data_IF_356525404597
#
_entry.id   IF_356525404597
#
_cell.length_a   1.000
_cell.length_b   1.000
_cell.length_c   1.000
_cell.angle_alpha   90.00
_cell.angle_beta   90.00
_cell.angle_gamma   90.00
#
_symmetry.space_group_name_H-M   'P 1'
#
loop_
_entity.id
_entity.type
_entity.pdbx_description
1 polymer ?
#
# COMPACT_ATOMS: atom_id res chain seq x y z
N UNK A 1 -0.61 25.55 18.03
CA UNK A 1 -0.18 25.87 16.76
C UNK A 1 -0.19 24.84 15.86
N UNK A 2 0.93 23.27 16.12
CA UNK A 2 1.56 22.16 15.76
C UNK A 2 0.16 21.43 15.28
N UNK A 3 -1.02 21.44 15.88
CA UNK A 3 -1.98 20.40 15.85
C UNK A 3 -2.93 21.46 14.95
N UNK A 4 -3.11 22.45 15.04
CA UNK A 4 -4.06 23.38 14.38
C UNK A 4 -3.38 23.69 12.47
N UNK A 5 -2.28 23.45 12.22
CA UNK A 5 -1.41 23.54 11.22
C UNK A 5 -1.93 22.12 10.40
N UNK A 6 -1.76 21.00 11.27
CA UNK A 6 -1.66 19.56 10.87
C UNK A 6 -3.33 19.41 10.55
N UNK A 7 -4.47 19.93 10.61
CA UNK A 7 -6.14 19.90 10.82
C UNK A 7 -5.76 20.85 8.87
N UNK A 8 -5.83 21.49 8.75
CA UNK A 8 -5.65 22.79 8.04
C UNK A 8 -4.97 22.21 6.78
N UNK A 9 -3.64 21.39 6.91
CA UNK A 9 -2.95 20.69 5.89
C UNK A 9 -3.43 19.58 5.42
N UNK A 10 -4.51 18.72 6.15
CA UNK A 10 -5.13 17.66 6.08
C UNK A 10 -6.41 18.02 5.35
N UNK A 11 -7.40 19.26 5.59
CA UNK A 11 -8.13 19.55 4.71
C UNK A 11 -7.83 20.56 3.44
N UNK A 12 -6.88 21.03 3.26
CA UNK A 12 -6.31 21.65 1.58
C UNK A 12 -6.07 20.72 1.30
N UNK A 13 -5.93 19.31 1.75
CA UNK A 13 -5.39 18.20 0.75
C UNK A 13 -6.89 16.91 0.07
N UNK A 14 -7.58 16.98 1.31
CA UNK A 14 -8.81 16.75 1.22
C UNK A 14 -9.81 17.25 -0.04
N UNK A 15 -9.64 18.53 0.37
CA UNK A 15 -10.40 19.37 -1.24
C UNK A 15 -9.88 19.26 -2.19
N UNK A 16 -8.50 18.55 -2.04
CA UNK A 16 -8.33 18.47 -4.18
C UNK A 16 -8.47 17.10 -4.41
N UNK A 17 -9.10 16.10 -3.73
CA UNK A 17 -9.73 14.98 -4.04
C UNK A 17 -10.92 14.96 -4.46
N UNK A 18 -10.62 14.66 -5.85
CA UNK A 18 -11.80 14.31 -6.60
C UNK A 18 -12.61 12.73 -6.48
N UNK A 19 -13.31 12.98 -5.44
CA UNK A 19 -14.53 12.01 -4.79
C UNK A 19 -15.72 11.68 -5.29
N UNK A 20 -16.15 12.22 -7.19
CA UNK A 20 -17.12 12.28 -7.30
C UNK A 20 -17.33 10.45 -8.34
N UNK A 21 -15.97 10.27 -8.65
CA UNK A 21 -15.74 8.59 -9.33
C UNK A 21 -15.16 7.69 -8.64
N UNK A 22 -15.38 6.08 -8.84
CA UNK A 22 -14.48 5.44 -8.58
C UNK A 22 -12.88 5.61 -9.23
N UNK A 23 -12.60 6.21 -9.35
CA UNK A 23 -11.10 6.25 -10.02
C UNK A 23 -9.83 6.34 -8.98
N UNK A 24 -9.69 5.28 -9.23
CA UNK A 24 -7.82 4.66 -8.97
C UNK A 24 -6.49 5.29 -9.43
N UNK A 25 -5.50 5.59 -8.48
CA UNK A 25 -4.31 5.63 -8.84
C UNK A 25 -3.79 4.57 -8.25
N UNK A 26 -3.06 4.08 -9.22
CA UNK A 26 -1.77 2.90 -8.95
C UNK A 26 -0.52 3.63 -8.62
N UNK A 27 -0.07 3.24 -7.42
CA UNK A 27 1.01 3.63 -6.79
C UNK A 27 2.16 2.63 -6.86
N UNK A 28 3.27 2.39 -6.80
CA UNK A 28 4.21 1.78 -7.06
C UNK A 28 5.66 2.41 -6.41
N UNK A 29 6.17 1.54 -5.16
CA UNK A 29 7.25 1.69 -4.17
C UNK A 29 8.05 0.70 -4.51
N UNK A 30 9.58 1.37 -5.14
CA UNK A 30 10.64 0.95 -5.48
C UNK A 30 12.04 1.14 -5.25
N UNK A 31 12.82 0.23 -4.74
CA UNK A 31 14.16 0.70 -4.75
C UNK A 31 15.84 0.03 -5.57
N UNK A 32 15.63 0.12 -6.31
CA UNK A 32 17.27 -0.25 -7.16
C UNK A 32 16.82 -1.74 -7.49
N UNK A 33 15.57 -2.15 -7.83
CA UNK A 33 15.10 -3.28 -8.91
C UNK A 33 14.64 -3.27 -9.85
N UNK A 34 15.05 -2.93 -10.70
CA UNK A 34 14.39 -2.65 -11.95
C UNK A 34 13.87 -4.19 -12.28
N UNK A 35 14.82 -5.05 -12.32
CA UNK A 35 13.95 -6.26 -12.70
C UNK A 35 12.53 -6.86 -12.13
N UNK A 36 12.52 -6.47 -11.02
CA UNK A 36 11.61 -6.76 -10.17
C UNK A 36 10.05 -6.09 -10.50
N UNK A 37 10.28 -4.82 -10.84
CA UNK A 37 9.61 -3.74 -11.36
C UNK A 37 8.83 -4.26 -12.32
N UNK A 38 9.71 -4.44 -13.35
CA UNK A 38 9.48 -4.98 -14.42
C UNK A 38 8.38 -5.89 -14.90
N UNK A 39 8.48 -7.02 -14.12
CA UNK A 39 8.05 -8.38 -13.84
C UNK A 39 6.31 -8.36 -13.01
N UNK A 40 6.64 -7.15 -12.02
CA UNK A 40 5.50 -6.71 -11.65
C UNK A 40 4.64 -5.49 -12.52
N UNK A 41 5.04 -4.82 -13.19
CA UNK A 41 4.48 -3.94 -14.18
C UNK A 41 3.44 -4.74 -15.21
N UNK A 42 4.30 -5.60 -15.39
CA UNK A 42 4.04 -7.08 -16.81
C UNK A 42 2.87 -7.47 -16.21
N UNK A 43 2.79 -8.47 -15.46
CA UNK A 43 1.93 -8.87 -14.42
C UNK A 43 0.79 -8.13 -13.94
N UNK A 44 1.05 -6.74 -13.46
CA UNK A 44 -0.17 -5.74 -13.43
C UNK A 44 -1.14 -5.59 -14.67
N UNK A 45 -0.29 -5.08 -15.67
CA UNK A 45 -1.42 -4.84 -17.21
C UNK A 45 -1.84 -6.19 -17.95
N UNK A 46 -1.31 -7.28 -17.30
CA UNK A 46 -1.85 -8.38 -17.84
C UNK A 46 -3.05 -8.90 -16.87
N UNK A 47 -3.01 -8.33 -15.93
CA UNK A 47 -4.32 -8.90 -14.90
C UNK A 47 -5.37 -7.95 -14.52
N UNK A 48 -4.92 -6.78 -14.72
CA UNK A 48 -5.98 -5.55 -14.64
C UNK A 48 -7.21 -5.51 -15.22
N UNK A 49 -7.97 -5.32 -15.19
CA UNK A 49 -9.46 -4.79 -15.92
C UNK A 49 -9.98 -3.47 -15.07
N UNK A 50 -9.69 -2.75 -14.44
CA UNK A 50 -9.87 -1.85 -13.58
C UNK A 50 -9.50 -0.62 -14.77
N UNK A 51 -10.05 0.57 -15.22
CA UNK A 51 -9.41 1.71 -15.49
C UNK A 51 -8.24 2.34 -14.44
N UNK A 52 -7.33 2.26 -14.48
CA UNK A 52 -6.19 2.99 -14.07
C UNK A 52 -6.10 4.67 -14.15
N UNK A 53 -6.91 5.79 -13.55
CA UNK A 53 -6.36 7.24 -14.24
C UNK A 53 -5.05 7.74 -13.70
N UNK A 54 -4.29 7.26 -13.24
CA UNK A 54 -2.36 7.69 -13.34
C UNK A 54 -1.52 6.32 -12.76
N UNK A 55 -0.82 6.31 -12.79
CA UNK A 55 0.56 5.32 -12.21
C UNK A 55 1.15 6.32 -11.63
N UNK A 56 1.55 6.27 -10.43
CA UNK A 56 2.54 6.91 -9.65
C UNK A 56 3.89 6.19 -9.41
N UNK A 57 5.28 6.22 -9.78
CA UNK A 57 6.12 4.96 -9.27
C UNK A 57 7.04 5.90 -8.66
N UNK A 58 7.43 5.77 -7.68
CA UNK A 58 8.46 6.36 -6.81
C UNK A 58 9.85 5.48 -6.74
N UNK A 59 11.01 5.82 -6.97
CA UNK A 59 12.20 4.64 -6.74
C UNK A 59 12.88 5.77 -5.80
N UNK A 60 13.35 4.77 -5.03
CA UNK A 60 13.97 5.47 -2.91
C UNK A 60 15.98 4.85 -3.77
N UNK A 61 16.21 5.15 -4.61
CA UNK A 61 17.77 4.13 -4.86
C UNK A 61 18.69 5.44 -4.76
N UNK A 62 18.26 6.63 -5.05
CA UNK A 62 19.22 7.55 -4.93
C UNK A 62 20.02 7.70 -6.64
N UNK A 63 19.16 7.22 -7.63
CA UNK A 63 19.47 6.84 -9.08
C UNK A 63 18.53 7.49 -9.93
N UNK A 64 18.86 8.84 -10.36
CA UNK A 64 17.80 9.36 -11.20
C UNK A 64 17.85 8.65 -12.38
N UNK A 65 16.67 8.40 -13.20
CA UNK A 65 16.25 7.75 -14.30
C UNK A 65 16.27 6.39 -14.77
N UNK A 66 16.75 5.65 -13.42
CA UNK A 66 17.11 3.76 -13.31
C UNK A 66 16.08 3.16 -13.93
N UNK A 67 14.86 3.26 -13.67
CA UNK A 67 13.83 2.83 -14.51
C UNK A 67 13.07 3.51 -15.94
N UNK A 68 13.61 4.26 -15.96
CA UNK A 68 12.89 5.00 -17.56
C UNK A 68 12.76 4.42 -18.58
N UNK A 69 13.67 3.37 -18.74
CA UNK A 69 13.44 2.88 -20.28
C UNK A 69 12.10 1.64 -20.15
N UNK A 70 12.40 0.67 -18.31
CA UNK A 70 11.04 0.35 -18.19
C UNK A 70 9.68 0.87 -18.22
N UNK A 71 10.15 2.24 -17.61
CA UNK A 71 8.47 2.34 -17.49
C UNK A 71 8.18 2.83 -19.00
N UNK A 72 8.93 3.37 -20.02
CA UNK A 72 8.55 3.62 -21.25
C UNK A 72 7.99 2.74 -22.13
N UNK A 73 7.96 1.60 -21.79
CA UNK A 73 7.56 0.14 -22.21
C UNK A 73 6.08 0.25 -21.56
N UNK A 74 6.00 0.34 -20.60
CA UNK A 74 4.25 0.47 -20.24
C UNK A 74 3.85 1.90 -20.07
N UNK A 75 4.38 2.78 -20.83
CA UNK A 75 3.78 4.12 -20.86
C UNK A 75 2.22 4.18 -22.00
N UNK A 76 2.28 2.98 -22.58
CA UNK A 76 1.14 3.01 -23.96
C UNK A 76 0.00 2.36 -23.17
N UNK A 77 0.13 1.50 -22.09
CA UNK A 77 -1.11 0.79 -20.83
C UNK A 77 -1.45 1.64 -19.82
N UNK A 78 -0.37 2.49 -19.27
CA UNK A 78 -0.35 2.99 -17.87
C UNK A 78 0.04 4.34 -18.47
N UNK A 79 -1.19 5.64 -17.39
CA UNK A 79 -0.50 6.94 -17.56
C UNK A 79 0.33 7.07 -16.33
N UNK A 80 1.92 6.77 -16.76
CA UNK A 80 2.87 6.76 -15.72
C UNK A 80 3.51 8.25 -15.46
N UNK A 81 3.93 8.67 -13.82
CA UNK A 81 4.17 9.15 -13.66
C UNK A 81 5.77 8.84 -12.45
N UNK A 82 7.01 9.11 -13.04
CA UNK A 82 7.95 8.71 -12.48
C UNK A 82 8.43 10.21 -11.25
N UNK A 83 8.76 9.41 -10.14
CA UNK A 83 9.50 10.51 -8.45
C UNK A 83 10.50 9.43 -8.74
N UNK A 84 11.75 9.95 -8.75
CA UNK A 84 13.04 9.76 -8.06
C UNK A 84 13.29 10.62 -6.80
N UNK A 85 13.82 9.53 -5.71
CA UNK A 85 14.46 10.11 -4.43
C UNK A 85 16.26 10.63 -4.90
N UNK A 86 16.83 12.01 -4.79
CA UNK A 86 17.93 12.20 -5.15
C UNK A 86 19.06 11.25 -4.38
N UNK A 87 18.54 10.53 -2.85
CA UNK A 87 19.03 9.56 -1.78
C UNK A 87 17.91 9.32 -1.10
N UNK A 88 18.42 8.03 -1.25
CA UNK A 88 17.65 7.12 0.07
C UNK A 88 17.42 7.62 1.12
N UNK A 89 15.66 7.93 1.05
CA UNK A 89 15.15 8.29 2.00
C UNK A 89 14.27 7.37 2.87
N UNK A 90 14.61 6.25 2.73
CA UNK A 90 13.32 5.37 3.43
C UNK A 90 11.89 4.94 3.05
N UNK A 91 11.49 3.82 2.94
CA UNK A 91 10.09 3.26 2.38
C UNK A 91 8.75 4.22 2.88
N UNK A 92 8.71 4.78 4.09
CA UNK A 92 7.71 5.49 4.81
C UNK A 92 7.81 6.71 4.53
N UNK A 93 8.46 7.44 4.33
CA UNK A 93 9.05 8.63 3.24
C UNK A 93 8.82 8.69 2.16
N UNK A 94 9.23 7.47 1.56
CA UNK A 94 8.61 7.53 -0.16
C UNK A 94 7.45 7.46 -0.26
N UNK A 95 6.61 6.61 0.41
CA UNK A 95 5.12 6.39 0.31
C UNK A 95 4.65 7.79 0.54
N UNK A 96 5.07 8.69 1.85
CA UNK A 96 4.65 9.92 2.61
C UNK A 96 4.46 10.69 1.29
N UNK A 97 5.86 10.56 0.48
CA UNK A 97 6.12 11.96 -0.53
C UNK A 97 4.97 11.28 -1.25
N UNK A 98 5.05 9.88 -2.50
CA UNK A 98 3.79 9.37 -3.69
C UNK A 98 2.49 9.89 -3.28
N UNK A 99 2.20 9.08 -2.20
CA UNK A 99 0.36 9.73 -1.94
C UNK A 99 0.54 11.23 -1.83
N UNK A 100 1.56 12.55 -1.60
CA UNK A 100 1.11 13.53 -1.52
C UNK A 100 0.50 14.37 -3.14
N UNK A 101 0.86 13.12 -4.19
CA UNK A 101 0.47 13.58 -5.49
C UNK A 101 -0.86 13.05 -5.62
N UNK A 102 -1.67 12.02 -5.05
CA UNK A 102 -2.58 11.33 -5.00
C UNK A 102 -3.96 11.89 -4.83
N UNK A 103 -4.68 12.19 -6.28
CA UNK A 103 -5.58 13.05 -5.93
C UNK A 103 -7.14 12.15 -6.63
N UNK A 104 -7.29 11.43 -6.47
CA UNK A 104 -8.13 10.01 -6.87
C UNK A 104 -8.96 9.47 -5.41
N UNK A 105 -9.83 8.65 -5.42
CA UNK A 105 -10.43 8.36 -4.34
C UNK A 105 -10.44 7.38 -3.74
N UNK A 106 -9.65 6.40 -4.64
CA UNK A 106 -8.97 5.50 -4.12
C UNK A 106 -7.23 5.21 -4.57
N UNK A 107 -6.51 4.98 -4.04
CA UNK A 107 -5.12 3.79 -4.00
C UNK A 107 -5.31 2.85 -4.24
N UNK A 108 -4.41 1.94 -5.03
CA UNK A 108 -4.74 0.73 -4.93
C UNK A 108 -2.38 0.53 -4.99
N UNK A 109 -2.04 0.68 -3.96
CA UNK A 109 -0.62 0.75 -3.44
C UNK A 109 -0.21 -0.92 -3.83
N UNK A 110 1.21 -1.01 -4.29
CA UNK A 110 1.96 -2.08 -4.73
C UNK A 110 3.16 -1.67 -4.37
N UNK A 111 4.02 -2.67 -4.27
CA UNK A 111 5.73 -2.66 -4.06
C UNK A 111 6.00 -3.26 -5.30
N UNK A 112 7.14 -3.47 -5.67
CA UNK A 112 7.72 -3.65 -6.98
C UNK A 112 8.30 -4.96 -7.03
N UNK A 113 7.87 -5.84 -6.16
CA UNK A 113 7.96 -7.49 -5.94
C UNK A 113 6.92 -8.11 -5.68
N UNK A 114 5.83 -7.67 -6.51
CA UNK A 114 4.65 -8.71 -6.65
C UNK A 114 4.55 -9.04 -7.85
N UNK A 115 3.88 -10.23 -8.24
CA UNK A 115 2.74 -10.89 -9.73
C UNK A 115 2.01 -10.85 -9.26
N UNK A 116 1.03 -10.35 -10.40
CA UNK A 116 -0.29 -10.79 -10.35
C UNK A 116 -0.30 -12.02 -10.97
N UNK A 117 -1.63 -12.46 -10.54
CA UNK A 117 -2.08 -14.00 -11.12
C UNK A 117 -3.57 -14.22 -11.46
N UNK A 118 -3.99 -13.37 -10.85
CA UNK A 118 -5.72 -13.64 -11.11
C UNK A 118 -6.02 -11.88 -11.88
N UNK A 119 -7.15 -11.95 -12.73
CA UNK A 119 -8.24 -10.83 -12.89
C UNK A 119 -9.20 -10.15 -11.41
N UNK A 120 -9.56 -9.07 -11.95
CA UNK A 120 -11.10 -8.18 -11.30
C UNK A 120 -10.22 -8.36 -9.57
N UNK A 121 -9.36 -8.05 -9.24
CA UNK A 121 -8.64 -7.88 -7.95
C UNK A 121 -9.25 -6.81 -7.04
N UNK A 122 -9.21 -5.34 -8.44
CA UNK A 122 -9.49 -4.24 -7.34
C UNK A 122 -11.13 -3.98 -8.24
N UNK A 123 -11.38 -4.70 -8.88
CA UNK A 123 -12.83 -4.83 -8.67
C UNK A 123 -13.73 -5.56 -7.67
N UNK A 124 -13.13 -6.29 -6.96
CA UNK A 124 -14.03 -7.28 -5.74
C UNK A 124 -13.60 -6.24 -4.80
N UNK A 125 -12.28 -5.75 -4.61
CA UNK A 125 -12.17 -4.87 -3.43
C UNK A 125 -12.90 -3.62 -3.50
N UNK A 126 -13.09 -2.94 -4.72
CA UNK A 126 -14.30 -1.99 -4.58
C UNK A 126 -15.72 -1.96 -4.11
N UNK A 127 -16.20 -3.48 -5.00
CA UNK A 127 -17.61 -4.08 -4.43
C UNK A 127 -17.62 -4.16 -2.66
N UNK A 128 -16.23 -4.65 -2.25
CA UNK A 128 -16.31 -4.80 -0.57
C UNK A 128 -16.20 -3.02 0.25
N UNK A 129 -15.21 -1.91 -0.61
CA UNK A 129 -15.65 -1.07 0.31
C UNK A 129 -17.07 -0.55 -0.12
N UNK A 130 -17.63 -0.56 -1.38
CA UNK A 130 -19.05 -0.11 -1.63
C UNK A 130 -20.20 -0.69 -0.96
N UNK A 131 -20.11 -2.39 -0.65
CA UNK A 131 -21.35 -2.78 -0.10
C UNK A 131 -21.25 -2.86 1.48
N UNK A 132 -20.09 -2.28 1.94
CA UNK A 132 -19.62 -1.76 3.51
C UNK A 132 -18.95 -1.26 3.55
N UNK A 133 -20.17 0.03 3.58
CA UNK A 133 -19.62 1.66 3.23
C UNK A 133 -18.95 1.94 5.13
N UNK A 134 -19.59 1.82 5.66
CA UNK A 134 -19.12 1.85 7.69
C UNK A 134 -18.42 1.72 7.87
N UNK A 135 -17.95 0.18 7.66
CA UNK A 135 -17.21 -0.78 7.92
C UNK A 135 -15.49 -0.12 7.95
N UNK A 136 -14.71 0.20 9.11
CA UNK A 136 -13.49 0.65 8.93
C UNK A 136 -12.27 -0.54 8.23
N UNK A 137 -12.42 -0.58 6.92
CA UNK A 137 -11.98 -1.73 6.25
C UNK A 137 -10.73 -0.96 5.66
N UNK A 138 -9.20 -0.89 5.96
CA UNK A 138 -7.83 -0.26 6.04
C UNK A 138 -7.53 -0.46 4.51
N UNK A 139 -7.30 -2.32 3.58
CA UNK A 139 -7.11 -2.91 2.59
C UNK A 139 -7.82 -3.98 2.80
N UNK A 140 -8.22 -4.48 1.41
CA UNK A 140 -8.30 -5.85 1.30
C UNK A 140 -7.05 -6.84 0.85
N UNK A 141 -6.92 -7.81 1.41
CA UNK A 141 -5.55 -8.60 1.00
C UNK A 141 -5.96 -9.42 0.14
N UNK A 142 -4.80 -9.55 -1.07
CA UNK A 142 -4.68 -10.35 -2.24
C UNK A 142 -4.23 -12.10 -2.06
N UNK A 143 -3.43 -11.75 -1.45
CA UNK A 143 -2.58 -12.95 -1.34
C UNK A 143 -3.54 -14.30 -1.26
N UNK A 144 -2.66 -15.62 -0.89
CA UNK A 144 -3.09 -17.12 -0.53
C UNK A 144 -3.55 -16.91 0.47
N UNK A 145 -4.61 -17.73 0.94
CA UNK A 145 -4.93 -18.02 2.84
C UNK A 145 -4.30 -18.62 3.26
N UNK A 146 -2.55 -19.61 2.46
CA UNK A 146 -1.85 -20.19 3.41
C UNK A 146 -0.36 -18.96 3.15
N UNK A 147 -0.68 -17.87 2.56
CA UNK A 147 0.63 -16.79 2.45
C UNK A 147 0.48 -15.87 3.17
N UNK A 148 -0.30 -15.53 4.14
CA UNK A 148 -0.76 -14.97 5.34
C UNK A 148 0.32 -14.09 6.52
N UNK A 149 1.70 -14.69 6.19
CA UNK A 149 2.83 -14.37 7.38
C UNK A 149 2.18 -15.02 8.64
N UNK A 150 1.29 -15.68 8.76
CA UNK A 150 0.59 -16.78 10.09
C UNK A 150 -0.13 -15.70 10.64
N UNK A 151 -0.67 -14.37 9.62
CA UNK A 151 -1.57 -14.06 10.44
C UNK A 151 -3.25 -14.72 10.41
N UNK A 152 -3.87 -14.82 11.37
CA UNK A 152 -5.14 -15.56 11.22
C UNK A 152 -5.71 -15.28 10.28
N UNK A 153 -6.90 -15.70 9.84
CA UNK A 153 -8.50 -15.93 8.70
C UNK A 153 -9.03 -16.30 9.35
N UNK A 154 -10.02 -14.75 10.17
CA UNK A 154 -11.40 -15.29 10.74
C UNK A 154 -12.41 -16.00 9.86
N UNK A 155 -12.72 -16.90 9.37
CA UNK A 155 -13.48 -17.85 8.29
C UNK A 155 -14.90 -17.60 8.56
N UNK A 156 -15.90 -17.49 8.22
CA UNK A 156 -17.31 -17.69 8.70
C UNK A 156 -18.58 -17.82 6.87
N UNK A 157 -19.69 -18.13 7.33
CA UNK A 157 -20.67 -18.52 6.28
C UNK A 157 -20.94 -17.38 5.82
N UNK A 158 -21.18 -15.99 6.01
CA UNK A 158 -21.50 -15.22 5.58
C UNK A 158 -21.53 -14.77 3.86
N UNK A 159 -20.92 -15.30 3.24
CA UNK A 159 -20.90 -15.44 2.24
C UNK A 159 -20.60 -14.11 1.64
N UNK A 160 -19.66 -13.31 2.20
CA UNK A 160 -19.36 -11.54 1.88
C UNK A 160 -18.22 -11.51 0.64
N UNK A 161 -17.90 -12.78 0.22
CA UNK A 161 -16.82 -12.27 -0.72
C UNK A 161 -15.70 -12.11 -0.21
N UNK A 162 -15.12 -11.94 1.54
CA UNK A 162 -14.04 -11.47 1.69
C UNK A 162 -14.46 -12.61 3.25
N UNK A 163 -12.82 -12.65 4.21
CA UNK A 163 -12.84 -12.93 5.49
C UNK A 163 -11.82 -11.82 6.07
N UNK A 164 -12.30 -11.65 7.53
CA UNK A 164 -11.96 -10.28 8.53
C UNK A 164 -10.20 -11.24 8.63
N UNK A 165 -9.51 -10.22 8.60
CA UNK A 165 -8.30 -10.59 9.54
C UNK A 165 -8.24 -10.76 10.66
N UNK A 166 -7.72 -11.40 11.63
CA UNK A 166 -7.56 -11.25 13.15
C UNK A 166 -7.39 -10.16 13.59
N UNK A 167 -8.29 -9.10 13.66
CA UNK A 167 -7.43 -7.70 14.20
C UNK A 167 -6.92 -8.01 15.78
N UNK A 168 -7.29 -8.85 16.61
CA UNK A 168 -6.38 -9.01 17.97
C UNK A 168 -4.88 -10.00 17.56
N UNK A 169 -4.81 -10.60 16.92
CA UNK A 169 -3.36 -11.58 16.38
C UNK A 169 -2.52 -10.27 16.95
N UNK A 170 -1.34 -11.85 17.80
CA UNK A 170 -0.51 -10.88 18.08
C UNK A 170 0.97 -11.95 18.06
N UNK A 171 2.09 -11.13 17.96
CA UNK A 171 3.29 -12.05 18.17
C UNK A 171 4.19 -11.37 18.69
N UNK A 172 5.52 -12.37 18.98
CA UNK A 172 6.54 -11.74 19.38
C UNK A 172 7.83 -11.64 18.53
N UNK A 173 8.20 -10.71 18.58
CA UNK A 173 9.77 -10.23 18.33
C UNK A 173 10.62 -9.49 19.03
N UNK A 174 12.02 -10.10 18.89
CA UNK A 174 12.99 -9.37 19.81
C UNK A 174 12.57 -9.15 21.34
N UNK A 175 11.56 -10.00 21.68
CA UNK A 175 11.33 -10.21 23.34
C UNK A 175 10.25 -9.08 23.29
N UNK A 176 9.53 -8.45 22.77
CA UNK A 176 8.53 -7.05 22.33
C UNK A 176 7.22 -7.73 21.88
N UNK A 177 6.12 -7.74 22.29
CA UNK A 177 4.97 -8.13 21.96
C UNK A 177 4.23 -6.90 21.22
N UNK A 178 3.76 -7.39 19.82
CA UNK A 178 3.13 -6.65 18.66
C UNK A 178 2.08 -7.10 18.25
N UNK A 179 0.72 -6.27 18.44
CA UNK A 179 -0.52 -6.73 17.94
C UNK A 179 -0.70 -6.07 16.52
N UNK A 180 -1.56 -7.25 15.46
CA UNK A 180 -1.33 -6.53 14.49
C UNK A 180 -2.54 -6.81 13.66
N UNK A 181 -3.46 -5.87 13.00
CA UNK A 181 -5.00 -5.55 12.81
C UNK A 181 -5.12 -5.86 11.46
N UNK A 182 -3.75 -6.66 10.43
CA UNK A 182 -3.55 -6.53 9.06
C UNK A 182 -3.40 -5.24 8.10
N UNK A 183 -3.40 -4.20 8.73
CA UNK A 183 -2.55 -3.16 8.19
C UNK A 183 -1.39 -3.30 7.77
N UNK A 184 -0.70 -3.19 6.04
CA UNK A 184 0.34 -3.32 5.45
C UNK A 184 0.34 -2.36 4.37
N UNK A 185 1.79 -2.43 3.42
CA UNK A 185 1.70 -1.74 2.46
C UNK A 185 1.99 -2.59 1.06
N UNK A 186 1.59 -4.06 1.83
CA UNK A 186 1.61 -5.15 0.63
C UNK A 186 0.46 -4.98 -0.45
N UNK A 187 0.31 -5.68 -1.91
CA UNK A 187 -0.69 -4.56 -2.55
C UNK A 187 -1.93 -4.83 -2.46
N UNK A 188 -2.75 -4.05 -2.44
CA UNK A 188 -3.95 -3.36 -1.74
C UNK A 188 -4.94 -2.30 -2.05
N UNK A 189 -6.15 -2.37 -2.57
CA UNK A 189 -6.91 -0.80 -2.57
C UNK A 189 -7.01 -0.41 -1.56
N UNK A 190 -7.09 0.96 -0.88
CA UNK A 190 -7.00 1.88 0.29
C UNK A 190 -8.10 2.62 -0.36
N UNK A 191 -9.06 3.34 0.45
CA UNK A 191 -9.57 4.62 0.69
C UNK A 191 -8.72 6.08 0.78
N UNK A 192 -8.01 7.00 -0.22
CA UNK A 192 -7.31 7.63 -0.30
C UNK A 192 -7.48 8.57 1.18
N UNK A 193 -9.10 9.04 1.26
CA UNK A 193 -9.32 9.78 2.88
C UNK A 193 -8.94 8.86 3.70
N UNK A 194 -8.97 8.04 4.18
CA UNK A 194 -8.65 6.95 4.89
C UNK A 194 -6.75 6.85 5.21
N UNK A 195 -5.98 7.23 4.32
CA UNK A 195 -4.65 6.96 4.56
C UNK A 195 -4.51 8.30 5.28
N UNK A 196 -5.23 9.66 4.53
CA UNK A 196 -4.99 10.87 5.19
C UNK A 196 -5.20 11.70 6.71
N UNK A 197 -5.75 10.29 7.45
CA UNK A 197 -6.06 10.53 8.73
C UNK A 197 -5.33 10.37 9.71
N UNK A 198 -3.91 9.64 9.25
CA UNK A 198 -2.47 9.59 10.08
C UNK A 198 -1.22 10.01 9.33
N UNK A 199 -1.49 10.35 7.52
CA UNK A 199 -0.35 10.61 6.67
C UNK A 199 0.12 12.15 7.51
N UNK A 200 1.25 12.53 7.46
CA UNK A 200 2.52 11.55 7.32
C UNK A 200 2.89 10.84 8.33
N UNK A 201 2.96 8.88 7.57
CA UNK A 201 3.04 7.86 8.60
C UNK A 201 4.13 8.15 9.05
N UNK A 202 5.31 8.74 8.41
CA UNK A 202 7.07 8.61 8.61
C UNK A 202 6.85 9.63 10.04
N UNK A 203 5.91 10.21 10.79
CA UNK A 203 6.04 11.79 11.26
C UNK A 203 5.87 10.80 12.55
N UNK A 204 5.40 9.57 13.04
CA UNK A 204 4.94 9.08 14.44
C UNK A 204 5.51 7.53 14.27
N UNK A 205 6.81 7.80 13.71
CA UNK A 205 7.49 6.46 13.84
C UNK A 205 8.87 7.16 14.64
N UNK A 206 9.43 6.28 15.72
CA UNK A 206 10.71 6.04 16.13
C UNK A 206 11.53 6.21 15.05
N UNK A 207 12.79 7.22 15.49
CA UNK A 207 13.57 7.27 14.38
C UNK A 207 15.06 6.98 14.98
N UNK A 208 15.48 5.96 14.20
CA UNK A 208 16.88 5.12 13.92
C UNK A 208 17.61 5.87 13.44
N UNK A 209 18.77 6.39 13.97
CA UNK A 209 20.35 7.29 12.98
C UNK A 209 20.94 6.13 12.75
N UNK A 210 20.85 5.92 10.93
CA UNK A 210 22.14 5.32 10.45
C UNK A 210 23.24 5.81 9.34
N UNK A 211 24.35 5.92 9.47
CA UNK A 211 25.01 6.49 8.69
C UNK A 211 25.17 7.57 9.01
N UNK A 212 24.67 8.81 9.54
CA UNK A 212 24.21 10.24 9.70
C UNK A 212 23.00 10.53 9.56
N UNK A 213 21.96 9.66 8.84
CA UNK A 213 20.83 9.92 8.55
C UNK A 213 19.61 9.19 9.67
N UNK A 214 18.73 9.96 9.23
CA UNK A 214 17.84 9.64 10.19
C UNK A 214 16.34 8.63 9.62
N UNK A 215 15.78 7.61 9.85
CA UNK A 215 14.87 6.40 9.33
C UNK A 215 14.05 6.25 10.38
N UNK A 216 12.56 6.34 9.53
CA UNK A 216 11.45 5.41 10.47
C UNK A 216 11.91 4.17 11.05
N UNK A 217 11.98 3.97 12.33
CA UNK A 217 12.00 2.40 12.78
C UNK A 217 10.44 1.98 12.94
N UNK A 218 10.59 0.78 12.95
CA UNK A 218 9.12 0.03 13.04
C UNK A 218 8.16 0.06 12.25
N UNK A 219 8.37 0.80 10.84
CA UNK A 219 7.02 1.99 10.15
C UNK A 219 6.01 1.43 9.76
N UNK A 220 5.92 0.09 9.08
CA UNK A 220 4.87 -0.34 9.15
C UNK A 220 3.75 -0.82 10.58
N UNK A 221 4.58 -1.42 11.37
CA UNK A 221 4.37 -1.68 12.61
C UNK A 221 3.44 -0.48 13.18
N UNK A 222 4.44 0.74 13.81
CA UNK A 222 3.50 2.25 14.02
C UNK A 222 2.40 2.50 12.86
N UNK A 223 2.52 2.59 11.82
CA UNK A 223 1.30 2.45 10.68
C UNK A 223 0.33 1.85 11.39
N UNK A 224 0.41 0.22 11.42
CA UNK A 224 -0.76 -0.96 11.87
C UNK A 224 -1.09 -0.32 13.08
N UNK A 225 -0.67 0.19 13.99
CA UNK A 225 -0.94 0.60 15.45
C UNK A 225 -1.88 1.49 15.71
N UNK A 226 -1.71 2.88 14.53
CA UNK A 226 -1.82 4.32 14.62
C UNK A 226 -3.31 4.05 14.09
N UNK A 227 -3.41 2.72 12.42
CA UNK A 227 -4.95 2.63 12.09
C UNK A 227 -5.59 1.58 13.25
N UNK A 228 -5.57 0.72 13.55
CA UNK A 228 -5.92 -0.03 15.28
C UNK A 228 -6.26 0.97 15.79
N UNK A 229 -5.75 2.06 16.59
CA UNK A 229 -6.45 2.81 17.16
C UNK A 229 -7.65 3.50 17.11
N UNK A 230 -7.59 3.78 15.32
CA UNK A 230 -8.93 4.36 14.60
C UNK A 230 -9.88 3.42 14.54
N UNK A 231 -9.83 1.97 15.15
CA UNK A 231 -10.61 1.18 14.71
C UNK A 231 -10.67 0.49 13.27
N UNK A 232 -9.26 0.64 12.73
CA UNK A 232 -9.31 0.06 11.25
C UNK A 232 -8.89 -1.37 11.42
N UNK A 233 -9.02 -2.35 10.18
CA UNK A 233 -8.45 -3.63 10.33
C UNK A 233 -8.28 -4.19 8.93
N UNK A 234 -8.05 -5.42 8.82
CA UNK A 234 -7.94 -5.86 6.96
C UNK A 234 -8.57 -6.86 6.58
N UNK A 235 -9.15 -6.96 5.90
CA UNK A 235 -10.15 -8.41 5.24
C UNK A 235 -9.08 -8.64 4.40
N UNK A 236 -9.46 -10.49 3.96
CA UNK A 236 -8.69 -11.26 3.05
C UNK A 236 -9.71 -11.49 2.33
N UNK A 237 -9.60 -11.52 0.57
CA UNK A 237 -10.51 -12.44 -0.39
C UNK A 237 -10.81 -13.23 -0.22
N UNK A 238 -12.45 -13.76 0.08
CA UNK A 238 -12.49 -15.50 -0.21
C UNK A 238 -12.33 -16.03 -1.35
N UNK A 239 -10.85 -15.63 -1.50
CA UNK A 239 -9.73 -16.93 -3.01
C UNK A 239 -8.77 -17.42 -2.42
N UNK A 240 -8.81 -18.94 -1.68
CA UNK A 240 -7.90 -19.49 -0.87
C UNK A 240 -6.21 -19.09 -1.66
N UNK A 241 -6.52 -19.16 -3.11
CA UNK A 241 -5.17 -19.34 -3.97
C UNK A 241 -4.65 -17.55 -4.23
N UNK A 242 -5.39 -16.57 -3.54
CA UNK A 242 -4.88 -15.12 -3.96
C UNK A 242 -5.05 -15.03 -5.43
N UNK A 243 -4.49 -13.74 -5.55
CA UNK A 243 -4.46 -13.14 -6.62
C UNK A 243 -3.09 -12.61 -7.12
N UNK A 244 -2.28 -12.64 -6.11
CA UNK A 244 -0.97 -12.04 -5.93
C UNK A 244 0.17 -12.92 -4.95
N UNK A 245 1.47 -12.79 -6.00
CA UNK A 245 2.70 -13.77 -4.95
C UNK A 245 4.10 -12.55 -5.03
N UNK A 246 4.10 -12.68 -3.68
CA UNK A 246 5.68 -12.01 -3.42
C UNK A 246 6.56 -12.77 -4.10
N UNK A 247 7.60 -12.04 -5.42
CA UNK A 247 8.75 -12.66 -5.73
C UNK A 247 10.05 -11.72 -5.28
N UNK A 248 9.86 -11.44 -4.20
CA UNK A 248 11.32 -10.82 -3.96
C UNK A 248 11.84 -10.99 -2.54
N UNK A 249 11.74 -12.30 -2.12
CA UNK A 249 12.46 -13.70 -1.44
C UNK A 249 13.91 -13.37 -1.38
N UNK A 250 14.22 -13.50 -2.05
CA UNK A 250 16.06 -13.31 -2.23
C UNK A 250 17.06 -12.19 -2.78
N UNK A 251 16.05 -11.09 -2.35
CA UNK A 251 16.71 -9.93 -3.15
C UNK A 251 16.15 -8.45 -1.93
N UNK A 252 16.11 -8.82 -0.46
CA UNK A 252 16.28 -7.66 0.21
C UNK A 252 17.62 -6.92 0.30
N UNK A 253 17.21 -5.61 -0.13
CA UNK A 253 18.28 -4.55 0.35
C UNK A 253 18.30 -4.30 1.41
N UNK A 254 19.75 -4.44 1.95
CA UNK A 254 19.55 -4.35 3.58
C UNK A 254 20.44 -2.95 3.95
#
# INVERSE_FOLDING_TARGET
LYNQNKDIISKVKLNKLDLTNDAVTLVITSCNRPDLLEKTLQSFVTFNTYPIQSCIIIDDSGKIGCNDKILDLYSCFLNIKSIYNKTNIGQLKSIDKVYSYVNTKYIFHCEEDWDFKKHEFIEKSLNIFKNYPDEKIFTVWLRAHNCTSLHPIIKDDLKRGFYLMDKEFSYMDRGERYTWCGVTFNPGLRKTTDMYKIHPFSNKCKLTIKNGKSYPTHGEYTTNRNFAELGFYAVILDDPNGHIQHIGFNNHIS
#
